data_IF_057387138463
#
_entry.id   IF_057387138463
#
_cell.length_a   1.000
_cell.length_b   1.000
_cell.length_c   1.000
_cell.angle_alpha   90.00
_cell.angle_beta   90.00
_cell.angle_gamma   90.00
#
_symmetry.space_group_name_H-M   'P 1'
#
loop_
_entity.id
_entity.type
_entity.pdbx_description
1 polymer ?
#
# COMPACT_ATOMS: atom_id res chain seq x y z
N UNK A 1 -26.13 -18.77 -3.29
CA UNK A 1 -25.89 -17.11 -3.86
C UNK A 1 -24.46 -17.70 -2.92
N UNK A 2 -23.32 -17.48 -3.09
CA UNK A 2 -22.06 -17.13 -2.25
C UNK A 2 -22.25 -16.36 -1.65
N UNK A 3 -21.91 -16.04 -0.21
CA UNK A 3 -21.67 -14.86 0.50
C UNK A 3 -20.60 -13.73 -0.61
N UNK A 4 -20.50 -12.35 -0.35
CA UNK A 4 -19.91 -11.33 -0.78
C UNK A 4 -18.21 -11.98 -0.18
N UNK A 5 -17.26 -11.47 -1.36
CA UNK A 5 -16.16 -11.68 -0.51
C UNK A 5 -15.76 -10.54 -0.21
N UNK A 6 -15.16 -10.46 1.14
CA UNK A 6 -14.29 -9.77 2.16
C UNK A 6 -12.77 -9.66 1.68
N UNK A 7 -12.52 -8.06 1.72
CA UNK A 7 -10.71 -8.33 1.17
C UNK A 7 -10.39 -8.98 2.57
N UNK A 8 -10.85 -9.06 3.58
CA UNK A 8 -9.81 -9.86 5.11
C UNK A 8 -10.24 -11.24 5.03
N UNK A 9 -10.97 -11.71 3.75
CA UNK A 9 -10.81 -12.98 3.70
C UNK A 9 -9.88 -13.94 2.52
N UNK A 10 -9.44 -12.39 1.43
CA UNK A 10 -8.66 -12.51 0.27
C UNK A 10 -6.91 -13.07 0.86
N UNK A 11 -6.71 -11.96 1.98
CA UNK A 11 -5.17 -12.14 2.78
C UNK A 11 -4.91 -12.91 3.54
N UNK A 12 -5.83 -13.79 3.98
CA UNK A 12 -5.78 -14.29 5.64
C UNK A 12 -5.61 -13.20 7.00
N UNK A 13 -6.81 -11.57 6.84
CA UNK A 13 -6.82 -11.07 7.36
C UNK A 13 -5.89 -9.92 7.60
N UNK A 14 -4.60 -9.89 6.20
CA UNK A 14 -3.82 -9.10 6.23
C UNK A 14 -4.75 -7.64 4.76
N UNK A 15 -3.70 -6.32 5.45
CA UNK A 15 -4.26 -5.43 4.71
C UNK A 15 -3.37 -5.12 3.55
N UNK A 16 -3.53 -5.31 2.02
CA UNK A 16 -2.24 -4.84 1.41
C UNK A 16 -1.95 -3.52 0.86
N UNK A 17 -0.93 -2.95 1.20
CA UNK A 17 -0.61 -1.70 1.15
C UNK A 17 0.37 -1.57 -0.10
N UNK A 18 0.58 -0.54 -1.14
CA UNK A 18 1.79 -0.51 -1.79
C UNK A 18 2.17 0.17 -1.43
N UNK A 19 3.80 0.24 -1.74
CA UNK A 19 4.60 1.31 -1.13
C UNK A 19 5.69 1.40 -1.71
N UNK A 20 5.73 2.44 -1.86
CA UNK A 20 6.98 3.43 -3.02
C UNK A 20 8.13 4.40 -2.36
N UNK A 21 9.46 4.14 -2.24
CA UNK A 21 9.93 4.75 -1.26
C UNK A 21 11.39 5.63 -2.45
N UNK A 22 11.58 7.01 -2.41
CA UNK A 22 12.72 7.86 -2.85
C UNK A 22 13.54 7.61 -1.99
N UNK A 23 15.03 7.13 -1.94
CA UNK A 23 16.26 7.18 -0.90
C UNK A 23 17.47 8.43 -1.48
N UNK A 24 17.92 8.50 -0.68
CA UNK A 24 19.59 9.51 -0.90
C UNK A 24 20.73 8.19 -1.42
N UNK A 25 20.66 7.08 -1.73
CA UNK A 25 21.40 5.97 -1.72
C UNK A 25 20.60 4.95 -1.09
N UNK A 26 21.45 3.94 -1.56
CA UNK A 26 20.63 2.25 -1.46
C UNK A 26 21.06 1.65 0.10
N UNK A 27 21.79 1.95 0.83
CA UNK A 27 21.82 1.60 2.71
C UNK A 27 20.51 2.08 3.46
N UNK A 28 19.93 1.51 3.51
CA UNK A 28 18.89 1.75 4.48
C UNK A 28 18.74 2.12 5.97
N UNK A 29 19.56 1.73 6.29
CA UNK A 29 20.29 2.17 7.69
C UNK A 29 21.46 3.23 7.71
N UNK A 30 21.56 3.83 6.73
CA UNK A 30 22.15 5.05 6.80
C UNK A 30 21.90 5.99 5.65
N UNK A 31 21.12 6.09 4.83
CA UNK A 31 20.78 6.83 3.72
C UNK A 31 19.62 7.30 3.61
N UNK A 32 19.06 8.90 3.40
CA UNK A 32 17.68 9.25 4.20
C UNK A 32 16.83 8.97 3.26
N UNK A 33 16.08 8.61 3.91
CA UNK A 33 14.33 9.14 2.63
C UNK A 33 13.99 9.95 2.61
N UNK A 34 13.38 10.22 1.36
CA UNK A 34 13.49 11.66 0.72
C UNK A 34 11.91 11.82 0.41
N UNK A 35 11.10 10.50 -0.18
CA UNK A 35 9.61 10.45 -0.36
C UNK A 35 9.25 9.57 0.29
N UNK A 36 8.17 9.25 0.33
CA UNK A 36 6.94 8.05 0.70
C UNK A 36 5.58 8.27 0.06
N UNK A 37 5.23 7.30 -0.96
CA UNK A 37 3.84 7.02 -1.44
C UNK A 37 3.41 5.75 -0.39
N UNK A 38 1.96 5.67 -0.74
CA UNK A 38 1.35 4.48 0.25
C UNK A 38 -0.01 4.19 -0.49
N UNK A 39 -0.26 3.16 -0.63
CA UNK A 39 -1.86 2.95 -1.20
C UNK A 39 -2.22 1.90 -0.92
N UNK A 40 -3.27 1.76 0.20
CA UNK A 40 -3.85 0.95 0.32
C UNK A 40 -4.61 0.30 -0.61
N UNK A 41 -5.08 -1.17 -0.74
CA UNK A 41 -5.83 -1.64 -1.70
C UNK A 41 -7.13 -2.13 -0.85
N UNK A 42 -8.28 -2.02 -1.75
CA UNK A 42 -9.20 -2.20 -1.96
C UNK A 42 -9.90 -3.28 -2.69
N UNK A 43 -11.27 -3.55 -2.18
CA UNK A 43 -12.02 -5.14 -3.09
C UNK A 43 -13.16 -4.01 -3.52
N UNK A 44 -13.62 -4.09 -4.81
CA UNK A 44 -14.41 -3.73 -5.82
C UNK A 44 -15.47 -4.99 -5.57
N UNK A 45 -17.00 -4.80 -5.45
CA UNK A 45 -18.31 -5.29 -5.34
C UNK A 45 -18.28 -6.89 -6.37
N UNK A 46 -17.34 -6.42 -7.21
CA UNK A 46 -17.38 -7.80 -8.62
C UNK A 46 -16.21 -8.53 -7.69
N UNK A 47 -15.79 -8.50 -6.82
CA UNK A 47 -14.64 -8.53 -6.47
C UNK A 47 -13.14 -8.76 -7.38
N UNK A 48 -12.83 -7.36 -8.05
CA UNK A 48 -11.86 -6.84 -8.28
C UNK A 48 -10.75 -5.97 -7.41
N UNK A 49 -9.49 -6.36 -7.39
CA UNK A 49 -8.79 -5.60 -6.70
C UNK A 49 -8.02 -4.49 -7.22
N UNK A 50 -8.87 -3.50 -6.29
CA UNK A 50 -8.44 -1.85 -6.68
C UNK A 50 -7.78 -0.99 -5.64
N UNK A 51 -7.46 -0.04 -6.74
CA UNK A 51 -6.70 1.21 -5.74
C UNK A 51 -7.38 2.08 -4.97
N UNK A 52 -6.90 2.02 -3.47
CA UNK A 52 -7.64 2.82 -2.23
C UNK A 52 -7.32 3.81 -3.07
N UNK A 53 -6.85 4.69 -1.12
CA UNK A 53 -6.46 6.05 -1.35
C UNK A 53 -5.63 6.44 -1.11
N UNK A 54 -4.83 6.91 -2.28
CA UNK A 54 -3.22 7.91 -2.26
C UNK A 54 -2.95 8.88 -1.13
N UNK A 55 -1.72 8.61 -0.48
CA UNK A 55 -1.61 9.28 0.24
C UNK A 55 0.15 9.33 -0.21
N UNK A 56 0.66 10.80 -0.20
CA UNK A 56 2.57 10.76 -0.52
C UNK A 56 2.81 12.14 0.26
N UNK A 57 4.14 12.10 0.50
CA UNK A 57 4.63 13.21 1.44
C UNK A 57 5.72 13.23 0.63
N UNK A 58 6.87 14.47 0.77
CA UNK A 58 8.29 15.03 1.00
C UNK A 58 8.61 14.59 2.53
N UNK A 59 9.66 13.98 2.82
CA UNK A 59 10.43 13.72 3.88
C UNK A 59 11.55 14.75 3.95
N UNK A 60 11.81 15.05 5.18
CA UNK A 60 12.63 16.22 5.38
C UNK A 60 13.79 15.58 5.93
N UNK A 61 15.05 15.22 5.87
CA UNK A 61 16.28 14.69 6.24
C UNK A 61 17.04 14.97 7.49
#
# INVERSE_FOLDING_TARGET
MTAPQRLAQRFRGFLPVVVDVECGGFNAETDALLEIAAVPIDLAEDGQIIRGKTVSTHVIP
#
